data_IF_185263214489
#
_entry.id   IF_185263214489
#
_cell.length_a   1.000
_cell.length_b   1.000
_cell.length_c   1.000
_cell.angle_alpha   90.00
_cell.angle_beta   90.00
_cell.angle_gamma   90.00
#
_symmetry.space_group_name_H-M   'P 1'
#
loop_
_entity.id
_entity.type
_entity.pdbx_description
1 polymer ?
#
# COMPACT_ATOMS: atom_id res chain seq x y z
N UNK A 1 -6.70 5.01 -26.22
CA UNK A 1 -7.73 5.90 -25.85
C UNK A 1 -7.55 7.49 -26.49
N UNK A 2 -6.54 7.86 -26.77
CA UNK A 2 -6.11 8.93 -27.31
C UNK A 2 -6.70 9.42 -29.23
N UNK A 3 -6.32 7.90 -29.34
CA UNK A 3 -6.14 7.99 -30.86
C UNK A 3 -7.91 7.69 -31.59
N UNK A 4 -8.65 7.13 -30.58
CA UNK A 4 -9.99 6.95 -30.73
C UNK A 4 -10.89 8.35 -30.57
N UNK A 5 -10.54 9.50 -29.39
CA UNK A 5 -11.23 10.34 -29.30
C UNK A 5 -10.48 11.38 -30.36
N UNK A 6 -9.19 11.86 -30.41
CA UNK A 6 -9.23 11.95 -31.88
C UNK A 6 -10.22 12.17 -33.25
N UNK A 7 -10.62 10.65 -33.45
CA UNK A 7 -11.43 10.30 -34.50
C UNK A 7 -12.79 10.57 -34.10
N UNK A 8 -13.35 10.97 -32.84
CA UNK A 8 -14.68 10.87 -32.59
C UNK A 8 -15.26 12.63 -33.09
N UNK A 9 -16.23 13.19 -33.26
CA UNK A 9 -16.40 14.30 -33.56
C UNK A 9 -16.28 15.27 -32.81
N UNK A 10 -16.04 16.78 -33.13
CA UNK A 10 -15.37 17.60 -32.38
C UNK A 10 -16.57 18.59 -32.48
N UNK A 11 -17.23 18.70 -31.08
CA UNK A 11 -17.76 20.21 -31.35
C UNK A 11 -17.14 21.60 -31.95
N UNK A 12 -17.39 22.32 -32.71
CA UNK A 12 -17.29 23.88 -32.92
C UNK A 12 -17.16 24.80 -32.60
N UNK A 13 -18.48 24.80 -31.65
CA UNK A 13 -18.50 25.75 -30.47
C UNK A 13 -18.48 25.45 -29.00
N UNK A 14 -17.26 26.48 -28.32
CA UNK A 14 -17.29 26.49 -26.56
C UNK A 14 -18.94 26.66 -26.40
N UNK A 15 -19.16 25.87 -25.35
CA UNK A 15 -20.55 26.50 -24.50
C UNK A 15 -21.83 25.31 -24.82
N UNK A 16 -21.68 24.32 -25.82
CA UNK A 16 -22.52 23.09 -25.58
C UNK A 16 -23.20 22.81 -24.08
N UNK A 17 -24.16 22.30 -23.86
CA UNK A 17 -24.39 21.69 -22.34
C UNK A 17 -23.79 20.27 -22.70
N UNK A 18 -23.19 19.51 -21.64
CA UNK A 18 -22.84 18.40 -21.93
C UNK A 18 -24.15 17.57 -21.16
N UNK A 19 -24.59 16.16 -22.50
CA UNK A 19 -25.92 15.90 -21.67
C UNK A 19 -25.58 14.16 -21.30
N UNK A 20 -25.67 13.22 -20.09
CA UNK A 20 -25.68 12.18 -19.94
C UNK A 20 -26.20 11.38 -21.17
N UNK A 21 -25.80 10.40 -21.44
CA UNK A 21 -26.38 9.96 -23.28
C UNK A 21 -27.23 8.29 -21.98
N UNK A 22 -27.59 8.01 -22.47
CA UNK A 22 -28.68 6.31 -22.31
C UNK A 22 -27.55 5.09 -21.45
N UNK A 23 -26.41 5.58 -22.34
CA UNK A 23 -25.78 4.51 -21.81
C UNK A 23 -24.78 4.63 -20.85
N UNK A 24 -24.40 5.82 -20.72
CA UNK A 24 -23.59 6.44 -19.38
C UNK A 24 -24.13 6.14 -17.65
N UNK A 25 -25.73 6.68 -18.22
CA UNK A 25 -26.94 6.27 -16.93
C UNK A 25 -26.18 4.66 -16.80
N UNK A 26 -26.46 3.89 -17.62
CA UNK A 26 -26.61 2.03 -17.41
C UNK A 26 -25.07 1.76 -17.25
N UNK A 27 -24.15 2.79 -17.49
CA UNK A 27 -23.15 2.16 -17.07
C UNK A 27 -22.78 2.61 -14.87
N UNK A 28 -23.11 3.61 -15.20
CA UNK A 28 -23.32 4.20 -13.22
C UNK A 28 -23.98 3.25 -12.73
N UNK A 29 -25.79 2.96 -13.49
CA UNK A 29 -25.92 2.02 -12.36
C UNK A 29 -25.59 0.85 -12.58
N UNK A 30 -24.31 -0.15 -13.36
CA UNK A 30 -23.26 -1.40 -13.39
C UNK A 30 -22.55 -1.15 -12.30
N UNK A 31 -22.00 0.13 -12.10
CA UNK A 31 -21.05 0.66 -11.12
C UNK A 31 -21.42 0.63 -9.91
N UNK A 32 -22.38 1.21 -9.79
CA UNK A 32 -23.33 0.95 -8.68
C UNK A 32 -23.69 0.00 -7.96
N UNK A 33 -24.03 -1.33 -8.96
CA UNK A 33 -24.39 -2.95 -8.95
C UNK A 33 -22.89 -3.16 -8.26
N UNK A 34 -22.00 -2.86 -8.72
CA UNK A 34 -20.43 -3.56 -8.80
C UNK A 34 -20.42 -3.18 -7.12
N UNK A 35 -21.06 -1.92 -6.88
CA UNK A 35 -20.21 -1.62 -5.70
C UNK A 35 -21.26 -2.43 -4.19
N UNK A 36 -22.51 -2.34 -4.51
CA UNK A 36 -23.00 -3.30 -3.91
C UNK A 36 -22.32 -4.65 -3.72
N UNK A 37 -22.21 -5.45 -4.65
CA UNK A 37 -21.51 -6.71 -4.87
C UNK A 37 -20.53 -6.74 -4.02
N UNK A 38 -19.23 -5.82 -4.14
CA UNK A 38 -18.09 -5.97 -3.22
C UNK A 38 -18.95 -5.51 -1.71
N UNK A 39 -19.68 -4.75 -1.79
CA UNK A 39 -20.29 -4.59 0.21
C UNK A 39 -19.43 -3.31 0.10
N UNK A 40 -19.15 -2.69 -0.84
CA UNK A 40 -19.12 -1.15 -0.50
C UNK A 40 -20.28 -0.30 -0.97
N UNK A 41 -19.13 1.01 0.23
CA UNK A 41 -20.43 2.12 0.85
C UNK A 41 -20.53 3.13 -0.47
N UNK A 42 -19.82 3.14 -1.27
CA UNK A 42 -19.45 4.52 -2.04
C UNK A 42 -18.73 3.83 -3.36
N UNK A 43 -18.72 4.35 -4.63
CA UNK A 43 -19.04 3.94 -5.78
C UNK A 43 -17.32 4.76 -6.37
N UNK A 44 -16.41 3.99 -5.88
CA UNK A 44 -15.22 4.18 -6.47
C UNK A 44 -15.10 3.76 -8.26
N UNK A 45 -13.36 4.08 -8.44
CA UNK A 45 -13.24 3.85 -9.57
C UNK A 45 -13.04 2.93 -10.34
N UNK A 46 -12.77 1.41 -9.28
CA UNK A 46 -12.55 0.28 -9.62
C UNK A 46 -14.38 0.09 -10.36
N UNK A 47 -15.13 0.30 -9.80
CA UNK A 47 -16.42 -0.56 -9.74
C UNK A 47 -16.85 -0.02 -11.24
N UNK A 48 -16.45 1.70 -11.56
CA UNK A 48 -16.83 2.26 -13.19
C UNK A 48 -15.83 1.61 -14.12
N UNK A 49 -14.21 0.81 -13.55
CA UNK A 49 -13.64 0.24 -14.67
C UNK A 49 -14.26 -0.94 -14.46
N UNK A 50 -14.76 -1.78 -13.46
CA UNK A 50 -15.51 -3.14 -13.69
C UNK A 50 -16.52 -3.17 -14.81
N UNK A 51 -17.16 -1.83 -14.47
CA UNK A 51 -18.70 -1.63 -15.12
C UNK A 51 -18.18 -1.71 -16.66
N UNK A 52 -17.25 -0.90 -17.14
CA UNK A 52 -16.57 -0.63 -18.57
C UNK A 52 -16.18 -1.85 -19.05
N UNK A 53 -15.72 -2.90 -17.98
CA UNK A 53 -15.08 -4.17 -18.94
C UNK A 53 -15.78 -4.87 -18.59
N UNK A 54 -17.26 -4.93 -18.33
CA UNK A 54 -18.25 -5.89 -18.46
C UNK A 54 -19.05 -4.94 -19.87
N UNK A 55 -18.42 -4.02 -20.52
CA UNK A 55 -19.42 -3.58 -21.31
C UNK A 55 -18.96 -4.49 -23.00
N UNK A 56 -20.07 -5.29 -23.90
CA UNK A 56 -19.64 -5.87 -25.43
C UNK A 56 -19.37 -5.06 -25.94
N UNK A 57 -20.11 -3.64 -26.06
CA UNK A 57 -20.12 -2.92 -27.07
C UNK A 57 -19.59 -1.39 -27.26
N UNK A 58 -19.21 -0.94 -27.88
CA UNK A 58 -18.44 0.69 -27.99
C UNK A 58 -16.93 0.89 -27.91
N UNK A 59 -16.86 1.78 -27.80
CA UNK A 59 -14.78 1.72 -28.45
C UNK A 59 -14.19 1.61 -26.94
N UNK A 60 -14.77 1.60 -25.41
CA UNK A 60 -14.22 1.20 -24.31
C UNK A 60 -14.11 -0.34 -24.15
N UNK A 61 -14.79 -0.98 -24.64
CA UNK A 61 -15.12 -2.56 -25.12
C UNK A 61 -13.96 -3.50 -26.10
N UNK A 62 -14.06 -1.82 -27.18
CA UNK A 62 -13.25 -2.26 -28.27
C UNK A 62 -11.33 -2.69 -27.83
N UNK A 63 -11.17 -1.18 -26.67
CA UNK A 63 -9.90 -1.08 -26.58
C UNK A 63 -9.56 -2.34 -25.77
N UNK A 64 -10.40 -1.99 -24.67
CA UNK A 64 -10.05 -3.09 -23.64
C UNK A 64 -9.79 -4.27 -24.05
N UNK A 65 -10.18 -4.82 -24.73
CA UNK A 65 -10.28 -6.59 -25.58
C UNK A 65 -9.25 -6.26 -26.39
N UNK A 66 -8.83 -5.41 -27.10
CA UNK A 66 -7.05 -5.39 -28.15
C UNK A 66 -6.39 -5.33 -27.11
N UNK A 67 -6.38 -4.82 -25.61
CA UNK A 67 -5.15 -5.15 -24.98
C UNK A 67 -5.43 -6.67 -24.01
N UNK A 68 -6.41 -7.29 -24.31
CA UNK A 68 -6.92 -8.23 -23.41
C UNK A 68 -7.44 -8.20 -22.20
N UNK A 69 -7.48 -7.27 -22.25
CA UNK A 69 -8.77 -6.67 -20.64
C UNK A 69 -9.83 -7.18 -20.74
N UNK A 70 -10.28 -8.11 -19.83
CA UNK A 70 -11.69 -8.59 -19.57
C UNK A 70 -12.45 -8.19 -18.19
N UNK A 71 -13.41 -8.59 -17.78
CA UNK A 71 -13.65 -7.73 -16.54
C UNK A 71 -12.91 -8.85 -15.11
N UNK A 72 -12.89 -10.22 -15.67
CA UNK A 72 -12.29 -11.29 -14.82
C UNK A 72 -11.31 -11.35 -14.64
N UNK A 73 -10.02 -10.36 -15.35
CA UNK A 73 -8.60 -10.11 -14.77
C UNK A 73 -8.87 -8.40 -14.06
N UNK A 74 -9.68 -7.98 -14.42
CA UNK A 74 -10.00 -6.39 -13.85
C UNK A 74 -10.13 -6.92 -12.04
N UNK A 75 -10.87 -8.41 -11.88
CA UNK A 75 -11.41 -8.31 -10.66
C UNK A 75 -10.42 -9.26 -10.09
N UNK A 76 -9.17 -9.73 -10.46
CA UNK A 76 -8.50 -10.20 -10.17
C UNK A 76 -7.02 -9.57 -9.75
N UNK A 77 -7.08 -8.61 -10.71
CA UNK A 77 -6.31 -7.71 -10.04
C UNK A 77 -6.17 -6.56 -9.05
N UNK A 78 -8.04 -6.14 -9.22
CA UNK A 78 -8.68 -5.53 -7.57
C UNK A 78 -8.28 -6.37 -6.61
N UNK A 79 -8.59 -7.81 -6.72
CA UNK A 79 -8.49 -8.56 -5.12
C UNK A 79 -6.78 -8.35 -4.69
N UNK A 80 -6.14 -8.08 -5.59
CA UNK A 80 -4.48 -8.22 -5.51
C UNK A 80 -3.99 -6.80 -4.84
N UNK A 81 -4.72 -5.93 -5.51
CA UNK A 81 -4.49 -4.39 -4.65
C UNK A 81 -5.35 -4.10 -3.71
N UNK A 82 -6.56 -4.13 -3.76
CA UNK A 82 -7.41 -3.82 -2.59
C UNK A 82 -7.75 -4.64 -1.61
N UNK A 83 -7.41 -6.31 -2.03
CA UNK A 83 -7.55 -7.39 -0.82
C UNK A 83 -9.06 -7.16 -0.22
N UNK A 84 -9.24 -7.58 1.09
CA UNK A 84 -10.49 -7.27 1.60
C UNK A 84 -11.20 -5.87 2.46
N UNK A 85 -10.36 -4.86 1.77
CA UNK A 85 -10.66 -3.96 2.23
C UNK A 85 -12.24 -3.35 1.77
N UNK A 86 -12.89 -2.50 1.66
CA UNK A 86 -14.00 -1.86 1.54
C UNK A 86 -14.17 -0.34 0.92
N UNK A 87 -14.25 0.28 0.39
CA UNK A 87 -15.16 1.87 -0.31
C UNK A 87 -15.96 2.20 0.87
N UNK A 88 -15.78 2.55 1.92
CA UNK A 88 -15.98 2.86 3.02
C UNK A 88 -16.25 4.66 2.96
N UNK A 89 -15.56 5.61 2.68
CA UNK A 89 -15.77 6.71 2.73
C UNK A 89 -14.82 7.13 0.94
N UNK A 90 -14.96 8.45 0.87
CA UNK A 90 -14.66 9.51 -0.47
C UNK A 90 -12.74 8.87 -0.72
N UNK A 91 -12.52 9.09 0.30
CA UNK A 91 -10.59 8.79 0.19
C UNK A 91 -10.31 7.35 0.78
N UNK A 92 -10.83 6.51 0.41
CA UNK A 92 -10.97 5.06 0.72
C UNK A 92 -9.76 4.70 -0.43
N UNK A 93 -10.04 5.08 -1.68
CA UNK A 93 -8.88 4.92 -2.94
C UNK A 93 -7.22 5.06 -2.57
N UNK A 94 -7.86 6.24 -1.42
CA UNK A 94 -6.24 6.98 -1.20
C UNK A 94 -5.81 6.24 -0.28
N UNK A 95 -6.53 5.25 0.73
CA UNK A 95 -5.84 4.13 1.25
C UNK A 95 -4.72 2.96 1.02
N UNK A 96 -5.26 2.69 -0.32
CA UNK A 96 -5.15 1.95 -1.11
C UNK A 96 -3.32 1.87 -1.03
N UNK A 97 -2.63 1.44 -0.69
CA UNK A 97 -1.10 0.94 -1.25
C UNK A 97 -0.67 2.32 -0.15
N UNK A 98 -0.89 2.76 0.56
CA UNK A 98 -0.29 3.48 1.97
C UNK A 98 1.01 3.37 1.86
N UNK A 99 1.22 1.67 1.88
CA UNK A 99 2.79 1.14 2.18
C UNK A 99 3.90 1.38 0.98
N UNK A 100 3.21 1.72 0.01
CA UNK A 100 3.90 2.02 -1.52
C UNK A 100 4.43 4.06 -1.55
N UNK A 101 3.30 4.31 -1.09
CA UNK A 101 3.27 6.09 -0.51
C UNK A 101 4.39 6.63 0.47
N UNK A 102 4.59 5.28 1.08
CA UNK A 102 4.92 5.67 2.88
C UNK A 102 6.11 4.72 2.66
N UNK A 103 6.49 4.12 2.56
CA UNK A 103 7.54 3.13 2.77
C UNK A 103 8.22 2.97 1.18
N UNK A 104 9.49 1.87 1.99
CA UNK A 104 10.17 1.50 0.59
C UNK A 104 10.76 -0.14 1.03
N UNK A 105 10.24 -0.51 0.01
CA UNK A 105 10.34 -2.03 0.25
C UNK A 105 11.90 -2.40 -0.11
N UNK A 106 12.81 -2.63 0.98
CA UNK A 106 14.22 -3.09 0.73
C UNK A 106 14.37 -4.60 0.29
N UNK A 107 13.07 -5.46 0.16
CA UNK A 107 13.33 -6.72 -0.58
C UNK A 107 13.10 -6.42 -1.60
N UNK A 108 12.85 -5.85 -2.70
CA UNK A 108 12.33 -5.03 -3.93
C UNK A 108 14.04 -4.00 -4.37
N UNK A 109 14.41 -3.53 -3.44
CA UNK A 109 15.36 -3.09 -3.95
C UNK A 109 16.83 -3.84 -3.62
N UNK A 110 16.73 -5.19 -2.48
CA UNK A 110 17.71 -6.43 -2.57
C UNK A 110 17.54 -7.09 -3.90
N UNK A 111 16.48 -7.07 -4.57
CA UNK A 111 16.36 -7.91 -5.89
C UNK A 111 16.70 -7.20 -7.12
N UNK A 112 16.93 -6.08 -6.94
CA UNK A 112 17.10 -5.18 -8.00
C UNK A 112 18.76 -4.87 -7.57
N UNK A 113 19.61 -5.18 -6.72
CA UNK A 113 20.85 -5.12 -6.35
C UNK A 113 21.23 -3.43 -6.03
N UNK A 114 20.34 -3.07 -5.53
CA UNK A 114 20.48 -1.38 -5.20
C UNK A 114 20.89 -1.21 -3.58
N UNK A 115 20.45 -2.10 -2.88
CA UNK A 115 21.22 -2.24 -1.63
C UNK A 115 22.68 -2.94 -2.05
N UNK A 116 23.37 -1.90 -0.75
CA UNK A 116 24.69 -2.21 -0.18
C UNK A 116 25.43 -3.13 0.11
N UNK A 117 26.09 -4.30 -0.22
CA UNK A 117 26.29 -5.26 0.72
C UNK A 117 26.54 -5.36 2.17
N UNK A 118 26.08 -5.60 2.93
CA UNK A 118 26.19 -5.82 4.40
C UNK A 118 27.26 -6.32 4.93
N UNK A 119 28.30 -6.06 5.50
CA UNK A 119 29.68 -6.40 5.94
C UNK A 119 29.31 -6.39 7.61
N UNK A 120 30.22 -7.88 8.42
CA UNK A 120 30.52 -7.58 9.84
C UNK A 120 29.00 -7.61 10.15
N UNK A 121 28.01 -7.63 9.96
CA UNK A 121 26.45 -8.18 10.33
C UNK A 121 25.55 -9.30 11.18
N UNK A 122 26.43 -10.40 10.55
CA UNK A 122 25.92 -11.83 10.74
C UNK A 122 24.99 -12.27 11.56
N UNK A 123 25.92 -12.14 12.91
CA UNK A 123 25.07 -12.09 14.21
C UNK A 123 23.91 -11.35 14.72
N UNK A 124 23.96 -10.28 14.48
CA UNK A 124 22.55 -8.71 14.12
C UNK A 124 21.75 -9.32 13.78
N UNK A 125 21.49 -10.29 12.25
CA UNK A 125 21.18 -10.43 11.45
C UNK A 125 20.03 -11.44 11.75
N UNK A 126 21.54 -12.54 12.18
CA UNK A 126 20.80 -13.86 12.74
C UNK A 126 19.77 -13.75 13.85
N UNK A 127 20.50 -12.63 14.88
CA UNK A 127 19.17 -12.58 15.85
C UNK A 127 18.05 -12.27 15.70
N UNK A 128 18.24 -11.14 15.47
CA UNK A 128 16.67 -10.29 14.18
C UNK A 128 15.60 -11.52 13.60
N UNK A 129 16.54 -12.38 12.60
CA UNK A 129 15.59 -13.74 12.33
C UNK A 129 14.39 -14.61 13.54
N UNK A 130 15.72 -14.71 14.27
CA UNK A 130 15.36 -15.60 15.58
C UNK A 130 14.31 -15.14 15.98
N UNK A 131 14.44 -13.71 16.55
CA UNK A 131 13.17 -13.11 17.55
C UNK A 131 12.16 -13.11 16.11
N UNK A 132 12.00 -12.95 14.45
CA UNK A 132 11.21 -13.01 14.20
C UNK A 132 10.22 -13.89 14.09
N UNK A 133 10.87 -14.94 14.18
CA UNK A 133 10.19 -16.40 13.99
C UNK A 133 9.85 -17.22 15.99
N UNK A 134 9.97 -16.24 16.39
CA UNK A 134 8.93 -16.06 17.42
C UNK A 134 7.75 -16.73 17.40
N UNK A 135 6.86 -16.85 18.57
CA UNK A 135 5.14 -16.69 18.14
C UNK A 135 4.76 -16.17 19.28
N UNK A 136 5.41 -15.10 19.69
CA UNK A 136 4.90 -13.90 20.82
C UNK A 136 6.38 -13.65 21.06
N UNK A 137 6.07 -12.10 21.51
CA UNK A 137 7.28 -10.96 21.05
C UNK A 137 8.44 -11.29 20.00
N UNK A 138 7.81 -11.34 18.99
CA UNK A 138 8.18 -11.38 17.60
C UNK A 138 8.62 -10.16 16.74
N UNK A 139 9.27 -8.89 17.98
CA UNK A 139 8.95 -7.97 17.59
C UNK A 139 10.37 -7.30 17.99
N UNK A 140 11.63 -7.71 16.85
CA UNK A 140 12.88 -6.70 17.60
C UNK A 140 13.05 -5.43 17.48
N UNK A 141 13.65 -5.09 18.36
CA UNK A 141 14.50 -3.80 18.63
C UNK A 141 15.83 -3.55 18.71
N UNK A 142 16.45 -2.98 17.56
CA UNK A 142 18.30 -2.75 17.31
C UNK A 142 18.35 -1.44 18.00
N UNK A 143 19.24 -1.76 19.16
CA UNK A 143 19.73 -0.87 20.07
C UNK A 143 21.32 -0.33 19.75
N UNK A 144 21.43 1.13 20.00
CA UNK A 144 23.06 1.38 19.49
C UNK A 144 22.62 3.13 19.00
N UNK A 145 23.83 3.60 19.44
CA UNK A 145 24.46 4.99 18.63
C UNK A 145 23.39 5.45 17.96
N UNK A 146 23.42 6.94 17.26
CA UNK A 146 22.93 6.93 16.04
C UNK A 146 23.70 6.82 15.19
N UNK A 147 24.20 6.40 13.84
CA UNK A 147 24.92 6.29 13.08
C UNK A 147 25.83 5.24 12.66
N UNK A 148 25.14 4.42 13.96
CA UNK A 148 25.89 2.44 13.85
C UNK A 148 25.60 1.85 12.59
N UNK A 149 24.89 2.04 11.81
CA UNK A 149 24.37 1.40 10.43
C UNK A 149 23.44 0.26 11.38
N UNK A 150 22.55 0.85 11.71
CA UNK A 150 21.35 -0.11 12.18
C UNK A 150 19.74 -0.37 10.91
N UNK A 151 19.95 0.23 10.01
CA UNK A 151 18.96 0.59 8.87
C UNK A 151 20.38 -1.06 7.86
N UNK A 152 21.06 -0.82 8.35
CA UNK A 152 22.30 -2.17 7.43
C UNK A 152 21.62 -3.23 7.84
N UNK A 153 20.95 -3.46 9.31
CA UNK A 153 20.36 -4.75 9.66
C UNK A 153 19.09 -5.20 9.00
N UNK A 154 18.40 -4.10 8.65
CA UNK A 154 17.27 -4.48 8.23
C UNK A 154 17.52 -4.57 6.83
N UNK A 155 18.39 -3.67 5.89
CA UNK A 155 18.56 -4.33 4.46
C UNK A 155 19.40 -5.66 4.10
N UNK A 156 20.33 -6.20 5.24
CA UNK A 156 20.60 -7.54 5.35
C UNK A 156 19.71 -8.49 5.77
N UNK A 157 18.86 -8.28 6.23
CA UNK A 157 17.38 -9.36 6.33
C UNK A 157 16.43 -9.02 5.07
N UNK A 158 16.54 -8.66 4.08
CA UNK A 158 15.80 -8.04 2.77
C UNK A 158 16.80 -8.85 1.81
N UNK A 159 18.32 -8.58 1.69
CA UNK A 159 19.10 -9.76 1.24
C UNK A 159 19.12 -11.19 1.61
N UNK A 160 18.96 -11.13 2.76
CA UNK A 160 19.15 -12.75 3.36
C UNK A 160 17.44 -13.17 2.23
N UNK A 161 16.70 -12.73 2.62
CA UNK A 161 15.54 -13.37 2.23
C UNK A 161 15.23 -13.13 0.64
N UNK A 162 15.94 -12.47 -0.19
CA UNK A 162 16.04 -12.42 -1.41
C UNK A 162 16.20 -13.78 -2.32
N UNK A 163 17.84 -13.99 -1.13
CA UNK A 163 18.79 -14.99 -1.57
C UNK A 163 18.18 -16.16 -0.81
N UNK A 164 17.42 -16.40 -0.20
CA UNK A 164 16.75 -17.41 0.76
C UNK A 164 17.29 -17.94 1.72
N UNK A 165 18.32 -17.36 2.34
CA UNK A 165 18.84 -17.79 3.13
C UNK A 165 18.37 -17.43 4.66
N UNK A 166 17.64 -18.22 4.77
CA UNK A 166 16.09 -17.43 5.80
C UNK A 166 15.64 -18.96 6.57
N UNK A 167 14.91 -18.63 7.42
CA UNK A 167 14.03 -19.91 8.17
C UNK A 167 12.75 -20.05 6.99
N UNK A 168 11.99 -21.15 6.94
CA UNK A 168 11.25 -21.44 5.98
C UNK A 168 9.69 -20.33 6.47
N UNK A 169 9.42 -19.90 7.74
CA UNK A 169 8.94 -18.91 8.25
C UNK A 169 8.88 -17.36 7.59
N UNK A 170 10.25 -16.65 7.32
CA UNK A 170 10.73 -15.85 6.77
C UNK A 170 10.57 -15.95 5.39
N UNK A 171 10.73 -16.82 4.81
CA UNK A 171 10.72 -16.87 3.28
C UNK A 171 9.30 -16.27 2.55
N UNK A 172 9.79 -15.61 1.19
CA UNK A 172 8.80 -14.44 0.60
C UNK A 172 7.89 -13.73 1.21
N UNK A 173 8.25 -13.41 2.76
CA UNK A 173 8.29 -12.22 3.20
C UNK A 173 8.64 -10.66 2.74
N UNK A 174 7.80 -9.58 2.77
CA UNK A 174 8.71 -8.26 2.27
C UNK A 174 9.11 -7.54 3.33
N UNK A 175 9.96 -6.79 3.39
CA UNK A 175 10.49 -6.24 4.27
C UNK A 175 10.35 -4.72 3.91
N UNK A 176 9.70 -3.80 4.97
CA UNK A 176 9.62 -2.45 3.95
C UNK A 176 9.76 -1.54 5.19
N UNK A 177 10.80 -0.83 4.82
CA UNK A 177 10.95 0.53 5.56
C UNK A 177 10.17 1.82 5.50
N UNK A 178 9.61 1.97 6.61
CA UNK A 178 8.76 3.40 6.99
C UNK A 178 9.65 4.73 7.05
N UNK A 179 8.77 5.81 5.95
CA UNK A 179 9.67 6.85 5.39
C UNK A 179 8.68 7.77 5.93
N UNK A 180 9.26 7.80 7.51
CA UNK A 180 8.99 8.83 8.30
C UNK A 180 8.68 10.51 7.82
N UNK A 181 9.62 10.60 6.75
CA UNK A 181 9.78 12.23 6.36
C UNK A 181 8.53 12.44 5.66
N UNK A 182 7.85 11.42 4.52
CA UNK A 182 6.96 11.43 3.90
C UNK A 182 6.04 11.36 4.45
N UNK A 183 5.87 10.97 5.75
CA UNK A 183 4.29 10.76 6.83
C UNK A 183 3.91 12.21 7.02
N UNK A 184 5.03 13.03 7.42
CA UNK A 184 5.00 14.41 8.33
C UNK A 184 5.06 14.91 6.69
N UNK A 185 5.75 15.06 5.79
CA UNK A 185 5.58 15.89 4.36
C UNK A 185 4.06 16.31 4.43
N UNK A 186 3.95 17.76 3.94
CA UNK A 186 2.49 17.87 4.02
C UNK A 186 1.46 17.71 4.92
N UNK A 187 1.93 16.97 5.77
CA UNK A 187 0.43 17.40 7.00
C UNK A 187 0.40 18.67 7.57
N UNK A 188 -0.60 19.28 7.85
CA UNK A 188 -0.71 20.51 8.50
C UNK A 188 -1.01 20.44 9.72
N UNK A 189 -1.67 19.76 9.97
CA UNK A 189 -1.91 19.04 11.17
C UNK A 189 -1.44 17.63 11.81
N UNK A 190 -1.33 17.51 13.18
CA UNK A 190 -1.37 16.08 13.62
C UNK A 190 -1.90 15.07 13.34
N UNK A 191 -3.35 15.37 13.24
CA UNK A 191 -4.59 14.48 12.88
C UNK A 191 -4.44 13.52 11.58
N UNK A 192 -3.41 14.22 10.44
CA UNK A 192 -3.11 13.70 8.97
C UNK A 192 -2.07 12.92 9.20
N UNK A 193 -1.09 13.06 9.90
CA UNK A 193 0.14 12.11 10.53
C UNK A 193 -0.28 11.01 10.79
N UNK A 194 -1.23 10.98 11.68
CA UNK A 194 -1.94 9.72 12.51
C UNK A 194 -2.76 9.18 12.08
N UNK A 195 -3.12 9.29 11.00
CA UNK A 195 -4.48 9.20 9.89
C UNK A 195 -3.83 7.94 8.75
N UNK A 196 -2.42 8.85 8.17
CA UNK A 196 -1.44 8.05 7.85
C UNK A 196 -0.84 6.93 8.16
N UNK A 197 -0.23 7.23 9.43
CA UNK A 197 0.47 6.31 9.91
C UNK A 197 -0.68 5.32 10.13
N UNK A 198 -1.89 5.50 10.68
CA UNK A 198 -2.98 4.42 10.82
C UNK A 198 -3.43 3.54 10.19
N UNK A 199 -3.29 3.92 8.58
CA UNK A 199 -3.52 3.34 7.29
C UNK A 199 -2.28 2.49 7.07
N UNK A 200 -1.09 2.83 7.63
CA UNK A 200 0.17 1.87 6.84
C UNK A 200 -0.11 0.61 7.98
N UNK A 201 -0.28 1.14 9.10
CA UNK A 201 -0.20 -0.30 10.30
C UNK A 201 -1.19 -1.19 9.83
N UNK A 202 -2.78 -0.35 9.04
CA UNK A 202 -3.87 -1.42 8.85
C UNK A 202 -3.34 -2.28 7.94
N UNK A 203 -2.41 -1.92 6.79
CA UNK A 203 -2.10 -2.73 6.03
C UNK A 203 -1.47 -3.80 5.38
N UNK A 204 -0.30 -3.37 6.94
CA UNK A 204 0.83 -4.23 7.74
C UNK A 204 -0.22 -5.65 8.13
N UNK A 205 -0.89 -5.02 8.96
CA UNK A 205 -2.12 -6.00 9.66
C UNK A 205 -2.72 -7.01 8.66
N UNK A 206 -3.48 -6.10 7.64
CA UNK A 206 -4.25 -6.87 6.48
C UNK A 206 -2.91 -8.11 5.94
N UNK A 207 -1.92 -7.81 5.84
CA UNK A 207 -0.84 -8.43 4.83
C UNK A 207 -0.95 -10.21 5.67
N UNK A 208 -0.83 -10.29 6.73
CA UNK A 208 -1.32 -11.34 7.42
C UNK A 208 0.19 -11.86 7.64
N UNK A 209 1.26 -10.77 8.42
CA UNK A 209 2.34 -11.74 8.69
C UNK A 209 3.49 -11.78 6.84
N UNK A 210 2.70 -11.19 6.07
CA UNK A 210 4.17 -11.55 5.04
C UNK A 210 4.67 -9.98 4.76
N UNK A 211 4.41 -8.99 5.37
CA UNK A 211 4.76 -7.98 5.31
C UNK A 211 5.94 -7.91 6.87
N UNK A 212 6.98 -7.38 6.88
CA UNK A 212 7.70 -6.73 8.03
C UNK A 212 8.43 -5.61 8.21
N UNK A 213 7.69 -4.80 8.70
CA UNK A 213 7.56 -3.56 8.95
C UNK A 213 9.16 -2.98 9.17
N UNK A 214 9.88 -2.16 9.11
CA UNK A 214 11.24 -1.41 9.44
C UNK A 214 10.99 -0.04 10.32
N UNK A 215 10.99 0.62 11.21
CA UNK A 215 10.87 1.79 12.06
C UNK A 215 11.66 1.93 12.17
N UNK A 216 12.79 3.41 11.25
CA UNK A 216 14.15 3.88 11.76
C UNK A 216 13.19 4.94 12.48
N UNK A 217 14.08 4.97 14.02
CA UNK A 217 14.36 6.18 15.06
C UNK A 217 13.15 6.00 15.53
N UNK A 218 12.36 4.84 15.86
CA UNK A 218 10.99 4.53 16.51
C UNK A 218 10.85 5.60 18.10
N UNK A 219 11.94 5.74 18.87
CA UNK A 219 11.70 6.91 19.72
C UNK A 219 10.78 8.09 19.38
N UNK A 220 11.03 8.42 17.63
CA UNK A 220 10.41 9.86 17.20
C UNK A 220 9.02 9.69 17.50
N UNK A 221 8.44 8.44 17.45
CA UNK A 221 7.14 8.06 17.41
C UNK A 221 6.43 7.49 18.58
N UNK A 222 7.02 7.33 19.51
CA UNK A 222 6.53 6.52 20.49
C UNK A 222 6.82 7.59 22.00
N UNK A 223 7.22 8.97 21.47
CA UNK A 223 7.79 10.37 22.04
C UNK A 223 6.61 10.60 23.61
N UNK A 224 7.19 9.73 24.60
CA UNK A 224 6.59 10.35 25.91
C UNK A 224 6.22 11.50 26.25
N UNK A 225 4.65 11.56 26.79
CA UNK A 225 4.30 12.73 27.04
C UNK A 225 4.99 14.11 27.95
N UNK A 226 5.69 15.06 27.18
CA UNK A 226 6.34 16.38 28.13
C UNK A 226 6.63 17.44 27.17
N UNK A 227 6.24 17.22 25.95
CA UNK A 227 6.69 18.75 25.02
C UNK A 227 5.61 19.12 24.21
N UNK A 228 5.31 20.15 24.02
CA UNK A 228 3.97 20.45 23.07
C UNK A 228 4.08 20.45 21.46
N UNK A 229 5.16 19.30 21.16
CA UNK A 229 5.33 19.22 19.96
C UNK A 229 5.73 17.56 19.30
N UNK A 230 5.52 16.20 20.39
CA UNK A 230 5.97 15.36 20.28
C UNK A 230 4.89 14.66 19.79
N UNK A 231 5.14 14.09 18.58
CA UNK A 231 4.00 13.10 18.05
C UNK A 231 3.78 11.98 19.10
N UNK A 232 2.91 11.71 19.54
CA UNK A 232 2.84 10.28 20.42
C UNK A 232 1.41 9.68 19.44
N UNK A 233 2.20 8.89 18.69
CA UNK A 233 1.61 7.48 18.08
C UNK A 233 1.89 6.00 18.79
N UNK A 234 2.16 6.54 20.26
CA UNK A 234 2.18 4.82 20.63
C UNK A 234 0.81 3.68 20.99
N UNK A 235 -0.25 5.05 21.40
CA UNK A 235 -1.28 4.21 21.02
C UNK A 235 -1.87 3.56 19.79
N UNK A 236 -1.92 3.94 18.75
CA UNK A 236 -1.79 3.75 17.41
C UNK A 236 -0.27 1.84 17.54
N UNK A 237 0.34 2.03 17.83
CA UNK A 237 1.29 1.25 17.75
C UNK A 237 1.13 -0.02 18.97
N UNK A 238 0.79 -0.24 19.98
CA UNK A 238 0.32 -0.86 20.56
C UNK A 238 -0.37 -1.88 20.50
N UNK A 239 -2.05 -1.80 20.00
CA UNK A 239 -2.53 -2.79 19.46
C UNK A 239 -1.84 -3.81 18.54
N UNK A 240 -0.87 -3.21 17.92
CA UNK A 240 0.06 -3.99 16.59
C UNK A 240 1.14 -4.75 16.97
N UNK A 241 1.74 -4.24 18.18
CA UNK A 241 2.53 -4.94 19.27
C UNK A 241 2.57 -5.44 20.15
N UNK A 242 1.34 -5.81 20.48
CA UNK A 242 0.87 -6.51 22.00
C UNK A 242 0.31 -8.12 21.12
N UNK A 243 -0.03 -8.40 19.76
CA UNK A 243 0.06 -9.30 19.83
C UNK A 243 0.85 -10.49 18.84
N UNK A 244 2.19 -9.91 18.52
CA UNK A 244 3.42 -10.26 18.30
C UNK A 244 3.48 -9.97 16.53
#
# INVERSE_FOLDING_TARGET
VEAVLEKSPHLTYEGAQIYATPRITQLLQSAAAEADRLKDEFIGTEHLLIAIAGEERGEAAGILKSFGVDQEKVYRALQSIRGGHRVTDARAESKYRSLEKYGRDLTEMARQGKLDPVIGRDDEIKRVMQILTRRTKNNPVIVGDAGVGKTAIAEGLAQKIVADDVPDSLKRRKVVALDMGALVAGSKFRGEFEERLKAVMDEVRQAQGEIILFIDEMHTVVGAGAAEGAIDASNMLKPALAHG
#
